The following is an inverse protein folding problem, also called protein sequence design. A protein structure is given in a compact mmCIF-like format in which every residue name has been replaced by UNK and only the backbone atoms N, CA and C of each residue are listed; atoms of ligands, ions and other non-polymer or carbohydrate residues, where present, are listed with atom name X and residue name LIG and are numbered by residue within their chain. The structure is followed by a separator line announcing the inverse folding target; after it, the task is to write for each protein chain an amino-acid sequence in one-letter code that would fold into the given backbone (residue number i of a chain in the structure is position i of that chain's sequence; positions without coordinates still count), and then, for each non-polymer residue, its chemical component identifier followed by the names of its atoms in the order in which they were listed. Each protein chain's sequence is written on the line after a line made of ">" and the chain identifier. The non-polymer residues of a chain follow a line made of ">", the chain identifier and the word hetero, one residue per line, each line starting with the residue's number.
data_IF_081235958319
#
_entry.id   IF_081235958319
#
_cell.length_a   1.000
_cell.length_b   1.000
_cell.length_c   1.000
_cell.angle_alpha   90.00
_cell.angle_beta   90.00
_cell.angle_gamma   90.00
#
_symmetry.space_group_name_H-M   'P 1'
#
loop_
_entity.id
_entity.type
_entity.pdbx_description
1 polymer ?
#
# COMPACT_ATOMS: atom_id res chain seq x y z
N UNK A 1 26.49 -8.56 17.83
CA UNK A 1 25.70 -9.44 16.68
C UNK A 1 24.54 -8.33 16.89
N UNK A 2 25.06 -7.05 15.69
CA UNK A 2 24.05 -5.75 15.21
C UNK A 2 22.60 -6.57 14.66
N UNK A 3 21.60 -6.55 15.79
CA UNK A 3 20.32 -7.28 15.20
C UNK A 3 20.02 -6.39 14.27
N UNK A 4 20.07 -6.53 12.89
CA UNK A 4 19.45 -6.02 11.76
C UNK A 4 17.95 -5.43 12.10
N UNK A 5 18.25 -4.42 11.50
CA UNK A 5 16.94 -3.58 11.62
C UNK A 5 15.29 -4.60 10.74
N UNK A 6 14.50 -5.40 11.22
CA UNK A 6 13.27 -5.87 10.57
C UNK A 6 13.15 -5.34 9.08
N UNK A 7 13.39 -5.58 8.21
CA UNK A 7 12.70 -4.85 6.65
C UNK A 7 11.46 -5.69 6.48
N UNK A 8 10.24 -4.91 6.28
CA UNK A 8 9.01 -5.53 5.10
C UNK A 8 9.15 -4.91 3.83
N UNK A 9 9.55 -6.10 2.89
CA UNK A 9 9.18 -5.44 1.34
C UNK A 9 7.80 -6.44 0.83
N UNK A 10 7.11 -5.19 0.44
CA UNK A 10 5.43 -5.57 -0.52
C UNK A 10 5.31 -5.26 -1.48
N UNK A 11 4.74 -5.61 -2.73
CA UNK A 11 3.93 -4.49 -3.57
C UNK A 11 2.37 -4.78 -3.11
N UNK A 12 1.73 -3.13 -2.63
CA UNK A 12 0.57 -3.25 -2.57
C UNK A 12 -0.59 -2.80 -4.01
N UNK A 13 -1.63 -3.54 -4.09
CA UNK A 13 -2.26 -3.30 -5.86
C UNK A 13 -3.73 -3.00 -4.78
N UNK A 14 -4.64 -1.86 -5.87
CA UNK A 14 -5.57 -1.65 -5.47
C UNK A 14 -6.67 -2.50 -6.71
N UNK A 15 -7.75 -3.55 -6.04
CA UNK A 15 -8.56 -3.97 -7.59
C UNK A 15 -10.66 -3.64 -6.71
N UNK A 16 -11.08 -3.41 -7.71
CA UNK A 16 -12.48 -3.63 -7.81
C UNK A 16 -12.83 -4.97 -7.48
N UNK A 17 -14.46 -4.74 -7.04
CA UNK A 17 -14.76 -6.38 -6.60
C UNK A 17 -14.88 -7.27 -7.98
N UNK A 18 -14.87 -6.83 -9.10
CA UNK A 18 -14.82 -8.09 -9.95
C UNK A 18 -13.67 -8.64 -9.80
N UNK A 19 -12.52 -7.67 -9.71
CA UNK A 19 -10.74 -8.08 -9.74
C UNK A 19 -10.72 -9.15 -8.37
N UNK A 20 -11.62 -9.48 -7.16
CA UNK A 20 -11.84 -9.98 -6.17
C UNK A 20 -11.87 -11.69 -6.46
N UNK A 21 -13.36 -11.82 -7.68
CA UNK A 21 -13.68 -12.87 -7.69
C UNK A 21 -12.62 -13.37 -9.00
N UNK A 22 -12.08 -12.51 -9.97
CA UNK A 22 -11.46 -13.36 -10.76
C UNK A 22 -10.42 -13.57 -10.07
N UNK A 23 -9.88 -13.12 -8.96
CA UNK A 23 -8.18 -13.31 -7.87
C UNK A 23 -8.41 -14.57 -7.59
N UNK A 24 -9.59 -14.71 -6.99
CA UNK A 24 -9.89 -16.01 -6.06
C UNK A 24 -9.58 -17.37 -7.00
N UNK A 25 -10.34 -17.17 -8.19
CA UNK A 25 -10.09 -18.15 -9.33
C UNK A 25 -8.87 -18.24 -10.77
N UNK A 26 -7.89 -17.43 -9.65
CA UNK A 26 -6.64 -17.69 -11.16
C UNK A 26 -6.17 -18.74 -10.48
N UNK A 27 -5.36 -19.37 -11.24
CA UNK A 27 -4.66 -20.70 -11.63
C UNK A 27 -3.74 -20.76 -10.54
N UNK A 28 -2.70 -19.55 -10.48
CA UNK A 28 -1.92 -19.41 -9.49
C UNK A 28 -2.06 -19.76 -7.96
N UNK A 29 -3.38 -19.61 -7.56
CA UNK A 29 -4.16 -19.68 -6.46
C UNK A 29 -4.68 -21.50 -6.30
N UNK A 30 -5.09 -22.00 -7.62
CA UNK A 30 -5.57 -23.26 -7.87
C UNK A 30 -5.06 -24.39 -6.52
N UNK A 31 -5.65 -24.99 -5.94
CA UNK A 31 -4.91 -25.91 -5.12
C UNK A 31 -4.87 -25.76 -3.72
N UNK A 32 -4.60 -24.35 -3.04
CA UNK A 32 -4.09 -23.52 -1.58
C UNK A 32 -5.23 -23.08 -1.47
N UNK A 33 -5.89 -23.65 -0.61
CA UNK A 33 -7.03 -23.20 0.50
C UNK A 33 -6.27 -22.06 1.51
N UNK A 34 -7.22 -20.52 1.26
CA UNK A 34 -6.65 -19.26 2.14
C UNK A 34 -6.47 -19.94 3.36
N UNK A 35 -5.62 -19.32 4.12
CA UNK A 35 -6.08 -18.85 5.67
C UNK A 35 -6.94 -17.48 5.51
N UNK A 36 -8.29 -17.90 6.67
CA UNK A 36 -8.54 -16.16 6.36
C UNK A 36 -8.93 -16.16 7.99
N UNK A 37 -8.51 -14.50 7.87
CA UNK A 37 -8.91 -14.49 9.22
C UNK A 37 -9.50 -13.17 9.28
N UNK A 38 -10.12 -12.71 10.54
CA UNK A 38 -10.66 -11.27 10.57
C UNK A 38 -9.74 -10.79 11.35
N UNK A 39 -9.34 -9.35 11.29
CA UNK A 39 -8.49 -8.26 11.71
C UNK A 39 -9.01 -7.29 12.31
N UNK A 40 -9.02 -6.86 13.39
CA UNK A 40 -9.33 -5.83 13.83
C UNK A 40 -8.19 -4.85 14.39
N UNK A 41 -8.10 -3.46 13.87
CA UNK A 41 -6.74 -2.92 13.95
C UNK A 41 -7.42 -1.60 14.41
N UNK A 42 -6.50 -0.82 15.56
CA UNK A 42 -6.71 0.46 16.18
C UNK A 42 -5.02 1.02 15.87
N UNK A 43 -5.07 2.08 15.37
CA UNK A 43 -4.01 2.98 14.68
C UNK A 43 -4.20 4.50 15.86
N UNK A 44 -3.04 4.48 16.48
CA UNK A 44 -2.52 5.70 17.54
C UNK A 44 -1.60 6.67 17.09
N UNK A 45 -2.31 7.74 17.11
CA UNK A 45 -0.74 8.97 16.90
C UNK A 45 -1.45 10.31 18.21
N UNK A 46 -0.65 11.22 18.15
CA UNK A 46 -1.04 12.53 18.72
C UNK A 46 -2.07 13.17 17.97
N UNK A 47 -2.84 14.05 19.29
CA UNK A 47 -3.63 15.14 18.28
C UNK A 47 -3.70 15.94 17.53
N UNK A 48 -2.16 16.48 17.42
CA UNK A 48 -1.69 16.98 15.82
C UNK A 48 -1.27 15.97 14.69
N UNK A 49 -1.44 14.84 15.02
CA UNK A 49 -0.73 13.50 13.95
C UNK A 49 0.87 13.63 13.96
N UNK A 50 1.65 13.45 14.78
CA UNK A 50 2.89 13.95 14.60
C UNK A 50 3.40 12.69 13.89
N UNK A 51 3.21 11.54 14.27
CA UNK A 51 2.94 10.23 13.69
C UNK A 51 3.49 10.01 12.08
N UNK A 52 1.89 10.22 11.56
CA UNK A 52 1.68 10.66 10.53
C UNK A 52 2.65 11.25 9.88
N UNK A 53 2.91 12.71 9.74
CA UNK A 53 3.71 13.97 9.57
C UNK A 53 4.96 13.00 9.42
N UNK A 54 5.39 11.92 10.72
CA UNK A 54 6.69 11.81 10.12
C UNK A 54 6.57 10.54 9.35
N UNK A 55 5.40 9.67 9.32
CA UNK A 55 5.51 9.04 8.02
C UNK A 55 5.15 7.25 8.81
N UNK A 56 5.28 7.38 10.11
CA UNK A 56 4.88 5.96 11.34
C UNK A 56 4.10 6.05 11.26
N UNK A 57 3.41 4.62 11.69
CA UNK A 57 2.04 4.49 11.73
C UNK A 57 2.51 3.03 13.06
N UNK A 58 1.73 3.57 14.45
CA UNK A 58 1.91 2.35 15.73
C UNK A 58 0.35 1.63 15.63
N UNK A 59 -0.11 1.01 15.54
CA UNK A 59 -1.65 -0.01 15.87
C UNK A 59 -1.35 -1.46 16.61
N UNK A 60 -2.42 -1.58 17.53
CA UNK A 60 -2.80 -2.86 18.14
C UNK A 60 -3.67 -3.62 16.89
N UNK A 61 -3.47 -4.45 16.69
CA UNK A 61 -4.20 -5.70 15.78
C UNK A 61 -4.34 -6.68 16.65
N UNK A 62 -5.74 -6.82 16.92
CA UNK A 62 -6.90 -7.72 17.22
C UNK A 62 -6.25 -9.15 16.24
N UNK A 63 -6.03 -10.85 16.40
CA UNK A 63 -6.35 -11.62 15.22
C UNK A 63 -6.68 -12.60 16.46
N UNK A 64 -7.63 -13.38 16.41
CA UNK A 64 -8.18 -14.15 16.96
C UNK A 64 -8.32 -13.89 18.63
N UNK A 65 -7.12 -14.53 19.51
CA UNK A 65 -7.12 -14.26 21.09
C UNK A 65 -6.19 -13.56 21.19
N UNK A 66 -5.29 -13.26 20.35
CA UNK A 66 -3.94 -12.39 20.19
C UNK A 66 -4.13 -10.95 20.18
N UNK A 67 -3.19 -10.12 20.63
CA UNK A 67 -2.93 -9.08 20.48
C UNK A 67 -1.50 -8.13 19.92
N UNK A 68 -1.54 -7.99 18.61
CA UNK A 68 0.10 -7.51 18.48
C UNK A 68 0.18 -5.79 18.40
N UNK A 69 1.21 -5.43 18.67
CA UNK A 69 1.44 -4.20 18.80
C UNK A 69 2.77 -3.96 17.52
N UNK A 70 2.61 -3.27 16.51
CA UNK A 70 3.25 -2.93 15.30
C UNK A 70 3.16 -1.71 15.40
N UNK A 71 4.83 -1.51 14.61
CA UNK A 71 5.36 -0.10 14.04
C UNK A 71 6.05 0.01 12.92
N UNK A 72 5.56 0.52 12.17
CA UNK A 72 5.91 0.80 10.98
C UNK A 72 6.42 1.88 10.26
N UNK A 73 7.96 2.14 10.02
CA UNK A 73 8.12 3.44 9.32
C UNK A 73 7.92 4.03 8.09
N UNK A 74 8.11 4.92 7.34
CA UNK A 74 8.54 5.24 6.08
C UNK A 74 9.15 4.34 5.22
N UNK A 75 8.11 3.97 4.26
CA UNK A 75 8.82 3.28 3.03
C UNK A 75 9.97 3.67 1.91
N UNK A 76 10.35 3.18 1.41
CA UNK A 76 11.19 3.50 0.44
C UNK A 76 10.66 2.79 -0.48
N UNK A 77 10.32 3.84 -2.02
CA UNK A 77 10.08 2.73 -3.70
C UNK A 77 9.10 3.46 -3.88
N UNK A 78 8.01 2.95 -4.59
CA UNK A 78 7.05 3.66 -5.37
C UNK A 78 6.61 2.68 -6.45
N UNK A 79 5.13 3.34 -7.19
CA UNK A 79 4.34 2.08 -8.06
C UNK A 79 4.00 0.71 -7.49
N UNK A 80 3.30 0.70 -5.95
CA UNK A 80 3.56 -0.39 -5.15
C UNK A 80 4.13 -0.67 -4.36
N UNK A 81 5.43 -0.58 -4.70
CA UNK A 81 6.42 -1.41 -3.88
C UNK A 81 6.89 -0.38 -3.07
N UNK A 82 7.43 -1.38 -1.30
CA UNK A 82 7.55 -0.65 -0.78
C UNK A 82 8.83 -1.48 0.28
N UNK A 83 9.59 -0.77 0.44
CA UNK A 83 10.55 -1.60 1.65
C UNK A 83 10.70 -0.46 3.08
N UNK A 84 10.29 -0.93 3.75
CA UNK A 84 10.02 -0.08 5.30
C UNK A 84 10.43 -0.97 6.48
N UNK A 85 11.09 -0.31 7.73
CA UNK A 85 11.10 -1.16 8.72
C UNK A 85 9.83 -1.46 9.24
N UNK A 86 9.77 -2.46 9.88
CA UNK A 86 8.65 -3.18 10.83
C UNK A 86 9.09 -3.86 11.99
N UNK A 87 8.30 -3.26 13.18
CA UNK A 87 8.45 -4.19 14.27
C UNK A 87 7.60 -4.57 15.01
N UNK A 88 6.85 -6.06 15.13
CA UNK A 88 5.72 -6.38 15.58
C UNK A 88 5.93 -7.66 16.74
N UNK A 89 5.10 -7.35 18.15
CA UNK A 89 5.23 -7.95 19.19
C UNK A 89 3.89 -8.24 19.60
N UNK A 90 3.60 -9.38 20.72
CA UNK A 90 2.88 -9.50 21.20
C UNK A 90 2.31 -8.57 22.63
N UNK A 91 1.04 -8.13 23.09
CA UNK A 91 1.27 -7.82 24.22
C UNK A 91 0.03 -8.60 25.09
N UNK A 92 0.22 -8.12 26.18
CA UNK A 92 -0.89 -9.27 26.88
C UNK A 92 -2.35 -8.57 27.59
N UNK A 93 -2.63 -6.91 26.86
CA UNK A 93 -3.59 -6.25 27.35
C UNK A 93 -3.83 -5.24 25.69
N UNK A 94 -5.05 -5.20 25.70
CA UNK A 94 -5.67 -4.11 24.42
C UNK A 94 -5.29 -2.83 24.51
N UNK A 95 -3.54 -2.89 25.19
CA UNK A 95 -3.42 -1.18 25.52
C UNK A 95 -1.93 -1.29 25.01
N UNK A 96 -1.50 0.43 24.20
CA UNK A 96 -0.22 -0.35 23.99
C UNK A 96 0.93 -0.15 25.06
N UNK A 97 2.01 -1.28 25.10
CA UNK A 97 3.29 -1.62 25.73
C UNK A 97 4.13 -0.21 24.82
N UNK A 98 3.82 0.74 25.97
CA UNK A 98 4.78 2.41 26.35
C UNK A 98 6.24 1.82 26.05
N UNK A 99 6.80 0.79 27.23
CA UNK A 99 8.23 0.66 27.03
C UNK A 99 9.02 0.23 26.02
N UNK A 100 7.99 -0.71 25.48
CA UNK A 100 8.18 -1.24 24.21
C UNK A 100 8.71 -0.49 22.96
N UNK A 101 7.48 0.46 22.79
CA UNK A 101 7.29 1.54 21.85
C UNK A 101 8.62 2.42 21.82
N UNK A 102 9.24 3.20 23.11
CA UNK A 102 10.28 4.09 23.88
C UNK A 102 11.39 3.22 23.43
N UNK A 103 11.62 1.75 23.42
CA UNK A 103 12.90 1.36 23.01
C UNK A 103 13.23 1.27 21.48
N UNK A 104 12.09 1.60 20.89
CA UNK A 104 12.50 1.83 19.11
C UNK A 104 13.27 2.57 18.91
N UNK A 105 14.19 3.00 17.32
CA UNK A 105 14.64 3.91 16.79
C UNK A 105 13.89 5.06 16.43
N UNK A 106 13.15 4.71 15.82
CA UNK A 106 12.08 5.62 15.53
C UNK A 106 11.57 6.63 16.97
N UNK A 107 11.39 6.64 18.12
CA UNK A 107 11.45 7.12 19.26
C UNK A 107 12.54 7.32 20.20
N UNK A 108 13.78 7.36 19.55
CA UNK A 108 14.74 7.91 20.67
C UNK A 108 15.15 9.59 20.36
N UNK A 109 14.13 10.03 20.35
CA UNK A 109 14.00 11.62 19.70
C UNK A 109 12.75 12.39 20.41
N UNK A 110 12.12 13.11 19.58
CA UNK A 110 11.30 14.16 19.59
C UNK A 110 9.84 13.57 19.47
N UNK A 111 9.68 12.55 19.02
CA UNK A 111 8.27 11.61 19.06
C UNK A 111 8.67 10.64 20.26
N UNK A 112 9.66 10.21 21.07
CA UNK A 112 9.74 9.73 21.92
C UNK A 112 8.93 10.59 23.33
N UNK A 113 8.70 12.05 23.10
CA UNK A 113 8.76 12.68 24.25
C UNK A 113 7.24 12.85 24.14
N UNK A 114 6.70 12.04 22.82
CA UNK A 114 5.22 12.10 22.91
C UNK A 114 4.55 11.36 23.00
N UNK A 115 4.97 10.10 23.56
CA UNK A 115 4.69 8.87 23.38
C UNK A 115 3.34 8.40 23.94
N UNK A 116 3.24 9.12 25.54
CA UNK A 116 2.41 9.38 26.51
C UNK A 116 0.81 9.87 26.04
N UNK A 117 0.92 10.74 24.77
CA UNK A 117 -0.41 11.62 24.26
C UNK A 117 -0.91 10.79 22.82
N UNK A 118 0.05 9.33 22.96
CA UNK A 118 -0.78 8.55 22.17
C UNK A 118 -2.26 8.27 22.00
N UNK A 119 -2.92 8.64 21.38
CA UNK A 119 -4.85 8.31 21.67
C UNK A 119 -5.08 7.82 20.12
N UNK A 120 -6.19 6.47 20.22
CA UNK A 120 -6.83 5.82 19.44
C UNK A 120 -7.47 6.71 17.99
N UNK A 121 -7.23 6.79 16.59
CA UNK A 121 -6.94 7.88 15.53
C UNK A 121 -8.05 7.28 14.61
N UNK A 122 -8.05 6.13 14.20
CA UNK A 122 -8.31 5.36 13.21
C UNK A 122 -8.50 3.49 13.72
N UNK A 123 -9.43 3.43 12.82
CA UNK A 123 -9.79 1.91 12.97
C UNK A 123 -9.65 1.32 11.73
N UNK A 124 -9.35 -0.37 11.57
CA UNK A 124 -9.60 -0.75 10.70
C UNK A 124 -9.97 -1.94 10.54
N UNK A 125 -10.97 -2.93 10.38
CA UNK A 125 -11.64 -3.94 10.66
C UNK A 125 -11.80 -4.63 8.85
N UNK A 126 -11.40 -5.80 8.85
CA UNK A 126 -11.66 -6.23 7.73
C UNK A 126 -11.10 -7.87 7.80
N UNK A 127 -11.49 -8.49 6.57
CA UNK A 127 -11.11 -10.06 6.70
C UNK A 127 -10.19 -10.14 5.80
N UNK A 128 -8.64 -10.70 5.87
CA UNK A 128 -7.65 -11.38 5.23
C UNK A 128 -7.83 -12.43 4.89
N UNK A 129 -7.63 -12.71 3.72
CA UNK A 129 -7.35 -14.10 2.96
C UNK A 129 -5.95 -14.48 2.50
N UNK A 130 -4.97 -15.49 2.99
CA UNK A 130 -3.90 -15.03 2.76
C UNK A 130 -3.76 -16.23 2.21
N UNK A 131 -2.14 -16.91 1.11
CA UNK A 131 -1.82 -17.91 0.56
C UNK A 131 -0.60 -17.49 0.51
N UNK A 132 0.50 -18.72 0.83
CA UNK A 132 1.41 -18.91 0.59
C UNK A 132 2.16 -19.65 -0.99
N UNK A 133 3.09 -18.65 -1.33
CA UNK A 133 3.43 -18.73 -3.00
C UNK A 133 4.57 -19.32 -3.30
N UNK A 134 5.28 -20.26 -3.68
CA UNK A 134 6.73 -20.36 -4.39
C UNK A 134 6.77 -19.89 -5.62
N UNK A 135 7.29 -19.00 -5.85
CA UNK A 135 7.61 -18.34 -7.51
C UNK A 135 8.64 -17.62 -7.71
N UNK A 136 9.12 -18.37 -8.78
CA UNK A 136 10.68 -18.11 -8.81
C UNK A 136 11.72 -18.09 -8.13
N UNK A 137 11.68 -18.88 -7.62
CA UNK A 137 12.70 -19.32 -6.32
C UNK A 137 12.32 -18.29 -5.22
N UNK A 138 11.56 -17.67 -4.78
CA UNK A 138 11.25 -16.68 -3.73
C UNK A 138 9.68 -16.97 -3.10
N UNK A 139 9.65 -16.90 -1.86
CA UNK A 139 8.69 -17.57 -0.84
C UNK A 139 7.76 -16.00 -0.50
N UNK A 140 6.61 -16.04 -1.63
CA UNK A 140 5.57 -14.96 -1.26
C UNK A 140 4.80 -15.13 -0.32
N UNK A 141 4.21 -14.63 0.37
CA UNK A 141 2.78 -13.98 0.86
C UNK A 141 2.03 -13.24 -0.08
N UNK A 142 0.38 -14.09 -0.73
CA UNK A 142 -0.23 -13.10 -1.25
C UNK A 142 -1.32 -13.04 -0.39
N UNK A 143 -1.64 -11.85 -0.32
CA UNK A 143 -2.90 -11.24 0.60
C UNK A 143 -4.44 -10.70 -0.18
N UNK A 144 -5.01 -10.82 0.20
CA UNK A 144 -6.36 -10.22 -0.22
C UNK A 144 -7.36 -9.56 1.05
N UNK A 145 -7.10 -8.79 1.19
CA UNK A 145 -7.87 -7.87 2.74
C UNK A 145 -8.85 -6.99 1.72
N UNK A 146 -9.97 -7.63 2.41
CA UNK A 146 -11.41 -6.68 2.18
C UNK A 146 -12.11 -6.68 3.62
N UNK A 147 -12.38 -5.25 3.96
CA UNK A 147 -13.21 -4.63 5.05
C UNK A 147 -13.28 -2.83 4.92
N UNK A 148 -13.04 -2.54 5.91
CA UNK A 148 -13.10 -0.51 5.66
C UNK A 148 -12.08 -0.04 6.85
N UNK A 149 -12.04 0.98 6.51
CA UNK A 149 -11.28 1.70 7.31
C UNK A 149 -12.21 3.33 8.02
N UNK A 150 -12.24 3.33 9.04
CA UNK A 150 -13.11 4.21 10.31
C UNK A 150 -12.30 5.22 10.67
N UNK A 151 -12.35 6.54 10.28
CA UNK A 151 -11.41 7.78 10.97
C UNK A 151 -12.48 8.95 11.30
N UNK A 152 -12.52 8.91 12.02
CA UNK A 152 -13.79 10.11 13.10
C UNK A 152 -15.35 9.68 12.74
N UNK A 153 -15.76 10.24 11.81
CA UNK A 153 -17.37 10.54 11.09
C UNK A 153 -17.37 9.87 9.96
N UNK A 154 -16.27 9.37 9.14
CA UNK A 154 -15.81 8.94 8.12
C UNK A 154 -15.53 7.25 7.78
N UNK A 155 -16.15 6.75 6.59
CA UNK A 155 -15.83 5.37 6.75
C UNK A 155 -15.22 5.33 4.69
N UNK A 156 -14.33 4.18 4.89
CA UNK A 156 -13.95 4.03 3.29
C UNK A 156 -13.68 2.90 3.08
N UNK A 157 -13.87 2.27 2.01
CA UNK A 157 -13.62 0.64 1.86
C UNK A 157 -12.23 0.04 1.74
N UNK A 158 -12.03 -1.07 2.51
CA UNK A 158 -10.33 -2.03 1.80
C UNK A 158 -10.89 -2.72 0.84
N UNK A 159 -10.43 -3.07 -0.38
CA UNK A 159 -10.49 -4.01 -1.27
C UNK A 159 -9.01 -3.74 -1.79
N UNK A 160 -7.65 -4.27 -1.09
CA UNK A 160 -6.95 -4.10 -1.86
C UNK A 160 -6.05 -6.28 -1.59
N UNK A 161 -5.12 -5.98 -2.78
CA UNK A 161 -3.46 -7.21 -2.42
C UNK A 161 -3.09 -6.59 -2.00
N UNK A 162 -2.02 -7.74 -1.11
CA UNK A 162 -0.34 -7.53 -0.59
C UNK A 162 0.20 -8.66 -1.47
N UNK A 163 1.47 -8.02 -1.99
CA UNK A 163 2.37 -9.27 -2.03
C UNK A 163 3.73 -9.14 -1.19
N UNK A 164 3.74 -9.64 0.16
CA UNK A 164 4.32 -9.17 0.68
C UNK A 164 6.18 -10.76 0.92
N UNK A 165 7.23 -9.93 0.41
CA UNK A 165 8.44 -11.11 0.11
C UNK A 165 8.70 -11.46 1.68
N UNK A 166 8.53 -12.85 1.93
CA UNK A 166 9.07 -13.76 3.00
C UNK A 166 10.85 -14.14 2.97
N UNK A 167 10.76 -14.67 1.61
CA UNK A 167 12.12 -14.85 1.54
C UNK A 167 12.74 -14.67 -0.24
N UNK A 168 13.69 -14.28 -0.80
CA UNK A 168 13.94 -14.07 -1.79
C UNK A 168 13.95 -13.09 -2.14
N UNK A 169 14.03 -12.62 -3.65
CA UNK A 169 14.08 -11.62 -4.46
C UNK A 169 12.70 -10.77 -4.59
N UNK A 170 13.03 -9.58 -4.07
CA UNK A 170 12.16 -8.17 -4.44
C UNK A 170 11.56 -8.43 -6.18
N UNK A 171 12.59 -8.46 -6.75
CA UNK A 171 11.99 -8.82 -8.39
C UNK A 171 10.55 -10.34 -8.60
N UNK A 172 10.84 -11.00 -7.69
CA UNK A 172 9.90 -11.85 -7.60
C UNK A 172 8.32 -11.43 -8.07
N UNK A 173 8.04 -10.41 -6.32
CA UNK A 173 6.64 -9.47 -6.71
C UNK A 173 6.70 -8.64 -7.66
N UNK A 174 7.10 -8.25 -8.88
CA UNK A 174 6.58 -7.42 -9.83
C UNK A 174 6.40 -8.55 -10.80
N UNK A 175 6.72 -9.89 -11.08
CA UNK A 175 6.68 -10.49 -12.37
C UNK A 175 5.59 -11.30 -11.73
N UNK A 176 5.26 -11.88 -10.25
CA UNK A 176 4.36 -12.07 -9.91
C UNK A 176 3.08 -11.11 -10.02
N UNK A 177 2.93 -9.73 -9.77
CA UNK A 177 1.81 -8.95 -9.98
C UNK A 177 1.45 -8.99 -11.51
N UNK A 178 2.50 -9.58 -12.16
CA UNK A 178 2.09 -9.28 -13.87
C UNK A 178 1.75 -10.10 -14.29
N UNK A 179 2.00 -11.05 -14.01
CA UNK A 179 1.07 -12.67 -14.17
C UNK A 179 -0.36 -12.60 -13.43
N UNK A 180 -0.46 -11.96 -12.08
CA UNK A 180 -2.02 -11.94 -12.15
C UNK A 180 -2.39 -11.17 -13.04
N UNK A 181 -1.80 -9.69 -13.10
CA UNK A 181 -2.61 -8.84 -14.24
C UNK A 181 -3.17 -8.49 -15.30
N UNK A 182 -2.46 -9.96 -15.86
CA UNK A 182 -3.25 -10.88 -17.38
C UNK A 182 -4.27 -10.93 -17.35
N UNK A 183 -5.10 -11.48 -15.73
CA UNK A 183 -6.06 -12.21 -15.50
C UNK A 183 -6.80 -11.51 -14.83
N UNK A 184 -6.61 -10.64 -13.72
CA UNK A 184 -7.24 -9.47 -12.77
C UNK A 184 -7.23 -7.91 -12.97
N UNK A 185 -8.01 -7.51 -13.04
CA UNK A 185 -8.18 -5.99 -13.22
C UNK A 185 -7.65 -5.41 -11.90
N UNK A 186 -6.52 -4.99 -11.91
CA UNK A 186 -5.71 -4.35 -10.35
C UNK A 186 -4.68 -3.88 -10.75
N UNK A 187 -4.35 -2.63 -10.11
CA UNK A 187 -3.14 -1.61 -10.08
C UNK A 187 -2.53 -1.54 -8.95
N UNK A 188 -0.89 -0.81 -9.36
CA UNK A 188 -0.52 -0.27 -7.86
C UNK A 188 -1.69 0.16 -7.16
N UNK A 189 -0.89 0.63 -5.85
CA UNK A 189 -1.41 1.81 -5.04
C UNK A 189 -0.63 1.98 -3.93
N UNK A 190 -0.35 3.45 -3.95
CA UNK A 190 0.68 3.62 -2.96
C UNK A 190 0.44 4.27 -1.73
N UNK A 191 -1.00 4.30 -1.19
CA UNK A 191 -1.62 4.89 0.08
C UNK A 191 -1.39 3.69 1.21
N UNK A 192 -1.05 3.64 2.26
CA UNK A 192 -0.91 2.99 3.11
C UNK A 192 -2.58 3.34 3.56
N UNK A 193 -2.80 2.03 4.28
CA UNK A 193 -4.17 2.23 5.50
C UNK A 193 -4.30 3.24 6.29
N UNK A 194 -2.78 3.97 6.99
CA UNK A 194 -3.22 4.44 8.15
C UNK A 194 -2.75 5.82 7.34
N UNK A 195 -2.08 5.88 6.05
CA UNK A 195 -2.03 7.21 5.41
C UNK A 195 -3.61 7.60 5.04
N UNK A 196 -4.56 6.58 4.41
CA UNK A 196 -6.06 6.57 3.94
C UNK A 196 -6.57 7.40 5.26
N UNK A 197 -6.36 6.79 6.30
CA UNK A 197 -7.17 6.79 7.06
C UNK A 197 -6.75 8.37 7.71
N UNK A 198 -5.78 8.92 7.86
CA UNK A 198 -5.84 10.38 8.15
C UNK A 198 -6.11 11.34 6.76
N UNK A 199 -5.65 11.25 5.91
CA UNK A 199 -6.62 11.85 5.13
C UNK A 199 -7.66 11.90 4.77
N UNK A 200 -8.56 10.70 5.13
CA UNK A 200 -9.97 10.36 5.73
C UNK A 200 -10.76 11.15 6.82
N UNK A 201 -10.21 11.42 7.60
CA UNK A 201 -10.03 12.08 9.15
C UNK A 201 -10.31 13.65 8.30
N UNK A 202 -9.04 14.23 7.60
CA UNK A 202 -8.75 15.31 7.33
C UNK A 202 -9.69 15.71 5.85
N UNK A 203 -10.35 15.18 5.64
CA UNK A 203 -11.03 15.31 4.01
C UNK A 203 -10.20 15.58 3.40
N UNK A 204 -9.28 15.43 3.56
CA UNK A 204 -8.17 15.59 2.35
C UNK A 204 -6.94 14.86 2.16
N UNK A 205 -7.15 14.58 0.77
CA UNK A 205 -5.58 13.61 -0.04
C UNK A 205 -4.80 14.36 -0.68
N UNK A 206 -3.89 14.91 0.00
CA UNK A 206 -2.26 15.77 -0.38
C UNK A 206 -1.93 14.88 -1.49
N UNK A 207 -1.84 15.46 -2.63
CA UNK A 207 -1.03 15.05 -4.35
C UNK A 207 0.18 15.81 -4.13
N UNK A 208 1.02 15.00 -4.11
CA UNK A 208 2.97 15.59 -4.46
C UNK A 208 3.26 16.31 -5.38
N UNK A 209 4.12 17.24 -5.68
CA UNK A 209 4.47 18.22 -6.83
C UNK A 209 4.77 16.93 -7.22
N UNK A 210 5.27 17.04 -8.52
CA UNK A 210 5.54 16.37 -9.48
C UNK A 210 6.73 16.29 -11.01
N UNK A 211 8.08 16.04 -10.99
CA UNK A 211 9.24 16.70 -11.78
C UNK A 211 9.99 15.58 -12.67
N UNK A 212 10.11 14.71 -11.98
CA UNK A 212 10.23 13.14 -12.68
C UNK A 212 9.25 12.26 -12.94
N UNK A 213 9.39 11.57 -14.30
CA UNK A 213 8.59 10.10 -14.47
C UNK A 213 8.40 9.64 -13.27
N UNK A 214 8.83 9.22 -12.78
CA UNK A 214 8.38 8.36 -11.16
C UNK A 214 7.72 9.11 -9.94
N UNK A 215 7.98 10.60 -10.48
CA UNK A 215 6.87 11.35 -9.54
C UNK A 215 5.63 11.73 -10.02
N UNK A 216 5.78 11.83 -11.79
CA UNK A 216 4.55 11.94 -12.03
C UNK A 216 3.11 10.69 -11.64
N UNK A 217 4.00 9.59 -11.95
CA UNK A 217 3.46 8.30 -11.85
C UNK A 217 3.61 7.93 -10.44
N UNK A 218 4.38 8.75 -9.54
CA UNK A 218 3.39 8.84 -7.84
C UNK A 218 2.08 9.55 -7.59
N UNK A 219 2.55 10.66 -8.22
CA UNK A 219 0.82 11.95 -8.16
C UNK A 219 -0.23 10.90 -8.87
N UNK A 220 0.00 10.44 -10.46
CA UNK A 220 -1.03 9.93 -10.49
C UNK A 220 -2.08 8.46 -9.95
N UNK A 221 -0.62 7.48 -9.29
CA UNK A 221 -0.92 6.83 -8.07
C UNK A 221 -2.50 7.27 -7.10
N UNK A 222 -1.32 7.94 -6.77
CA UNK A 222 -1.87 9.04 -5.16
C UNK A 222 -3.48 9.28 -5.47
N UNK A 223 -3.45 10.00 -6.88
CA UNK A 223 -4.25 10.68 -7.08
C UNK A 223 -5.77 9.52 -7.34
N UNK A 224 -5.25 8.76 -7.88
CA UNK A 224 -5.93 7.67 -8.53
C UNK A 224 -7.06 6.86 -7.06
N UNK A 225 -5.97 6.23 -6.04
CA UNK A 225 -6.28 5.89 -4.45
C UNK A 225 -7.38 7.01 -3.80
N UNK A 226 -6.96 8.49 -3.98
CA UNK A 226 -7.77 9.38 -3.74
C UNK A 226 -9.29 9.37 -4.07
N UNK A 227 -9.71 9.65 -5.12
CA UNK A 227 -10.36 9.80 -6.28
C UNK A 227 -11.16 8.15 -5.52
N UNK A 228 -10.65 7.15 -5.02
CA UNK A 228 -11.61 5.59 -5.08
C UNK A 228 -12.11 5.94 -3.24
N UNK A 229 -11.31 6.54 -2.37
CA UNK A 229 -11.57 7.00 -0.97
C UNK A 229 -12.64 7.71 -0.88
N UNK A 230 -12.53 9.07 -1.88
CA UNK A 230 -13.26 10.25 -1.31
C UNK A 230 -14.25 10.29 -2.35
N UNK A 231 -14.30 9.63 -3.66
CA UNK A 231 -15.56 9.62 -4.58
C UNK A 231 -15.42 11.09 -5.32
N UNK A 232 -14.26 11.98 -5.09
CA UNK A 232 -14.26 13.44 -5.94
C UNK A 232 -13.60 13.22 -7.06
N UNK A 233 -14.35 13.54 -7.70
CA UNK A 233 -13.73 13.37 -9.53
C UNK A 233 -12.98 14.43 -9.73
N UNK A 234 -12.52 15.35 -8.91
CA UNK A 234 -11.38 16.23 -9.45
C UNK A 234 -10.21 15.53 -9.14
N UNK A 235 -9.60 14.33 -8.25
CA UNK A 235 -8.90 13.41 -8.02
C UNK A 235 -8.70 12.27 -9.38
N UNK A 236 -9.97 11.66 -10.12
CA UNK A 236 -9.70 11.44 -11.43
C UNK A 236 -9.24 11.99 -12.17
N UNK A 237 -9.26 13.32 -12.42
CA UNK A 237 -8.78 14.42 -13.13
C UNK A 237 -7.36 14.54 -12.90
N UNK A 238 -7.18 14.93 -11.32
CA UNK A 238 -6.01 14.99 -11.43
C UNK A 238 -4.77 13.75 -11.85
N UNK A 239 -5.85 12.49 -11.71
CA UNK A 239 -5.29 11.03 -12.23
C UNK A 239 -4.52 11.32 -13.39
N UNK A 240 -5.31 11.73 -14.47
CA UNK A 240 -5.61 11.66 -16.11
C UNK A 240 -4.55 12.60 -15.90
N UNK A 241 -4.51 13.79 -15.64
CA UNK A 241 -3.60 15.01 -16.08
C UNK A 241 -2.05 14.38 -15.56
N UNK A 242 -1.41 13.44 -14.42
CA UNK A 242 -0.80 13.29 -13.99
C UNK A 242 0.19 12.18 -15.08
N UNK A 243 -1.09 10.92 -15.65
CA UNK A 243 -0.41 10.68 -16.63
C UNK A 243 -0.27 11.16 -18.11
N UNK A 244 -1.08 11.84 -18.23
CA UNK A 244 -0.42 12.67 -19.39
C UNK A 244 0.25 13.46 -19.47
N UNK A 245 1.08 13.91 -18.36
CA UNK A 245 2.38 14.40 -17.81
C UNK A 245 3.12 13.48 -18.59
N UNK A 246 3.33 12.38 -17.80
CA UNK A 246 3.86 11.50 -17.77
C UNK A 246 4.52 10.83 -19.11
N UNK A 247 3.47 10.99 -19.83
CA UNK A 247 3.30 10.14 -21.35
C UNK A 247 4.16 10.92 -22.33
N UNK A 248 3.92 12.19 -21.79
CA UNK A 248 4.82 13.49 -23.06
C UNK A 248 5.87 13.55 -21.93
N UNK A 249 6.60 13.23 -20.94
CA UNK A 249 7.55 13.82 -20.11
C UNK A 249 9.33 13.67 -20.95
N UNK A 250 9.96 14.68 -21.08
CA UNK A 250 11.35 14.47 -21.73
C UNK A 250 12.25 13.69 -21.60
N UNK A 251 12.80 13.45 -20.32
CA UNK A 251 13.22 12.37 -19.84
C UNK A 251 12.79 11.06 -19.83
N UNK A 252 11.10 10.74 -19.88
CA UNK A 252 10.88 9.42 -20.08
C UNK A 252 11.76 8.81 -21.76
N UNK A 253 11.84 7.29 -21.98
CA UNK A 253 12.15 6.68 -23.21
C UNK A 253 11.31 6.71 -23.93
N UNK A 254 11.41 6.35 -25.00
CA UNK A 254 10.58 6.42 -26.20
C UNK A 254 9.63 5.10 -25.77
N UNK A 255 10.29 4.07 -25.67
CA UNK A 255 9.70 2.92 -25.88
C UNK A 255 8.65 3.26 -24.14
N UNK A 256 8.89 3.64 -23.09
CA UNK A 256 8.44 3.62 -21.57
C UNK A 256 6.39 5.02 -22.11
N UNK A 257 7.65 5.91 -23.24
CA UNK A 257 6.47 7.03 -23.47
C UNK A 257 5.23 6.23 -24.49
N UNK A 258 5.39 5.42 -25.40
CA UNK A 258 4.32 4.40 -25.80
C UNK A 258 3.75 3.47 -24.88
N UNK A 259 4.20 3.10 -23.55
CA UNK A 259 3.31 2.64 -23.01
C UNK A 259 2.31 3.76 -22.16
N UNK A 260 3.26 4.42 -21.78
CA UNK A 260 2.48 5.47 -20.67
C UNK A 260 1.41 6.24 -21.62
N UNK A 261 1.67 6.17 -22.76
CA UNK A 261 -0.02 6.92 -23.67
C UNK A 261 -0.85 6.28 -23.90
N UNK A 262 -0.91 5.17 -23.38
CA UNK A 262 -1.88 4.22 -23.44
C UNK A 262 -2.58 4.23 -22.25
N UNK A 263 -2.42 5.17 -21.25
CA UNK A 263 -2.66 4.81 -19.39
C UNK A 263 -3.75 5.90 -19.39
N UNK A 264 -3.59 7.49 -20.27
CA UNK A 264 -4.39 8.29 -19.49
C UNK A 264 -6.16 8.35 -19.97
N UNK A 265 -6.49 7.36 -21.31
CA UNK A 265 -8.00 6.77 -21.52
C UNK A 265 -8.17 5.34 -21.21
N UNK A 266 -7.24 4.70 -20.93
CA UNK A 266 -7.94 3.39 -20.16
C UNK A 266 -8.77 3.15 -18.83
N UNK A 267 -8.59 3.85 -18.03
CA UNK A 267 -9.50 4.15 -16.76
C UNK A 267 -11.23 4.11 -17.07
N UNK A 268 -11.89 3.57 -17.02
CA UNK A 268 -13.33 4.10 -17.08
C UNK A 268 -14.02 5.24 -16.08
N UNK A 269 -14.55 5.51 -16.21
CA UNK A 269 -15.75 6.83 -15.92
C UNK A 269 -15.83 6.58 -13.91
N UNK A 270 -15.79 5.51 -13.77
CA UNK A 270 -15.61 5.30 -12.30
C UNK A 270 -13.76 5.26 -11.67
N UNK A 271 -12.94 5.20 -12.74
CA UNK A 271 -11.92 5.41 -12.34
C UNK A 271 -11.37 3.60 -11.95
N UNK A 272 -11.73 2.50 -13.10
CA UNK A 272 -11.62 1.29 -12.62
C UNK A 272 -10.62 0.81 -13.73
N UNK A 273 -9.68 0.16 -13.52
CA UNK A 273 -8.97 -0.42 -14.02
C UNK A 273 -9.14 -1.49 -15.26
N UNK A 274 -8.92 -1.56 -16.84
CA UNK A 274 -8.46 -3.17 -17.54
C UNK A 274 -7.53 -3.45 -16.73
N UNK A 275 -7.62 -5.28 -17.19
CA UNK A 275 -6.36 -5.78 -16.93
C UNK A 275 -5.14 -5.14 -17.98
N UNK A 276 -5.57 -4.85 -19.33
CA UNK A 276 -4.96 -4.13 -19.95
C UNK A 276 -3.87 -2.78 -19.33
N UNK A 277 -4.80 -2.06 -18.73
CA UNK A 277 -4.39 -0.81 -17.74
C UNK A 277 -3.31 -1.29 -16.65
N UNK A 278 -3.64 -2.10 -15.81
CA UNK A 278 -3.20 -2.95 -14.74
C UNK A 278 -2.02 -3.21 -15.05
N UNK A 279 -1.54 -4.35 -16.22
CA UNK A 279 -0.52 -4.97 -17.36
C UNK A 279 0.66 -3.59 -17.61
N UNK A 280 -0.18 -2.73 -17.89
CA UNK A 280 0.57 -1.30 -18.71
C UNK A 280 1.00 -0.90 -17.54
N UNK A 281 0.59 -0.12 -16.21
CA UNK A 281 1.12 0.50 -15.12
C UNK A 281 1.96 -0.27 -14.48
N UNK A 282 1.64 -1.66 -14.26
CA UNK A 282 2.41 -2.19 -13.43
C UNK A 282 3.89 -2.65 -14.59
N UNK A 283 4.03 -2.69 -15.58
CA UNK A 283 5.28 -2.72 -16.56
C UNK A 283 6.39 -1.18 -16.12
N UNK A 284 5.52 -0.32 -16.21
CA UNK A 284 5.51 1.02 -16.74
C UNK A 284 6.77 1.25 -15.17
N UNK A 285 5.73 0.86 -14.07
CA UNK A 285 6.20 1.26 -12.51
C UNK A 285 7.24 0.46 -12.13
N UNK A 286 7.58 -1.20 -12.24
CA UNK A 286 8.79 -1.95 -12.76
C UNK A 286 9.53 -1.35 -13.56
N UNK A 287 9.74 -0.52 -14.60
CA UNK A 287 10.41 -0.28 -15.09
C UNK A 287 11.60 0.82 -14.74
N UNK A 288 10.68 2.12 -14.46
CA UNK A 288 11.15 3.03 -13.48
C UNK A 288 11.44 2.78 -12.24
N UNK A 289 11.15 1.68 -11.61
CA UNK A 289 12.09 1.89 -10.40
C UNK A 289 13.16 1.28 -10.59
N UNK A 290 13.59 0.02 -11.22
CA UNK A 290 14.73 -0.40 -11.84
C UNK A 290 15.77 0.80 -12.21
N UNK A 291 15.52 2.44 -13.02
CA UNK A 291 15.80 3.53 -13.20
C UNK A 291 16.47 3.85 -12.22
N UNK A 292 15.51 4.56 -11.14
CA UNK A 292 15.75 5.09 -9.53
C UNK A 292 16.81 4.23 -8.67
N UNK A 293 16.86 2.58 -9.00
CA UNK A 293 18.09 2.20 -8.05
C UNK A 293 19.50 1.81 -8.86
N UNK A 294 19.34 2.65 -10.32
CA UNK A 294 20.71 2.47 -10.71
C UNK A 294 21.21 3.88 -10.73
N UNK A 295 20.63 5.10 -10.31
CA UNK A 295 20.64 6.46 -9.98
C UNK A 295 21.29 7.03 -8.49
#
# INVERSE_FOLDING_TARGET
>A
MENATPIEVELKLALAPPGVEALKHHPLLAGSAPLTQTLANRYFDTPDDALARARIAVRLRQVDTQVLQTVKTAGQGGGGLSSRQEWEWPVKSAELDQQGLAALPPFQGALGAQLDQLTPRLRTDFTRRSWQLDWQGSHIELVLDQGEIESGAYTTPICEVELELKDGSSEALWSLALALAEHVPLRPSDSSKAARGAALRAQQWPLPNAQTPGQWLHRATLALDAFHDSKDSTYLKDAREALEQLASHPALADDLKALAGRLPGALDDDGQPSTAYGVTLLTLSHRLALQSALS
#
